data_IF_216836095584
#
_entry.id   IF_216836095584
#
_cell.length_a   1.000
_cell.length_b   1.000
_cell.length_c   1.000
_cell.angle_alpha   90.00
_cell.angle_beta   90.00
_cell.angle_gamma   90.00
#
_symmetry.space_group_name_H-M   'P 1'
#
loop_
_entity.id
_entity.type
_entity.pdbx_description
1 polymer ?
#
# COMPACT_ATOMS: atom_id res chain seq x y z
N UNK A 1 34.07 3.78 3.85
CA UNK A 1 35.48 3.53 4.57
C UNK A 1 35.18 3.96 5.87
N UNK A 2 34.68 2.84 6.87
CA UNK A 2 35.41 3.18 8.04
C UNK A 2 35.04 1.74 8.70
N UNK A 3 36.08 1.17 9.45
CA UNK A 3 36.12 -0.36 9.53
C UNK A 3 35.96 -1.07 10.47
N UNK A 4 36.84 -2.19 10.74
CA UNK A 4 35.82 -3.56 11.20
C UNK A 4 36.74 -3.69 12.87
N UNK A 5 35.86 -4.45 13.83
CA UNK A 5 36.65 -5.05 14.81
C UNK A 5 35.78 -5.08 15.81
N UNK A 6 35.03 -6.80 16.08
CA UNK A 6 35.45 -7.72 16.77
C UNK A 6 35.02 -7.77 18.52
N UNK A 7 33.88 -8.59 18.84
CA UNK A 7 34.39 -9.95 19.24
C UNK A 7 33.05 -10.46 19.62
N UNK A 8 32.79 -11.65 19.53
CA UNK A 8 32.56 -13.35 20.10
C UNK A 8 31.36 -13.26 21.12
N UNK A 9 30.31 -14.11 20.41
CA UNK A 9 29.05 -14.89 20.44
C UNK A 9 27.64 -14.36 21.05
N UNK A 10 26.54 -14.64 20.44
CA UNK A 10 25.49 -15.30 20.67
C UNK A 10 24.89 -16.15 19.48
N UNK A 11 24.67 -17.00 19.51
CA UNK A 11 24.05 -17.83 18.21
C UNK A 11 22.51 -17.38 17.79
N UNK A 12 22.18 -16.97 16.45
CA UNK A 12 21.30 -16.37 16.34
C UNK A 12 19.90 -17.14 16.58
N UNK A 13 18.96 -16.94 16.44
CA UNK A 13 17.67 -17.08 17.31
C UNK A 13 16.58 -18.01 16.50
N UNK A 14 17.14 -18.57 15.53
CA UNK A 14 16.68 -19.78 14.49
C UNK A 14 17.00 -21.11 15.45
N UNK A 15 18.15 -21.29 16.06
CA UNK A 15 18.33 -22.58 17.14
C UNK A 15 17.25 -22.66 18.13
N UNK A 16 16.91 -21.23 18.93
CA UNK A 16 16.29 -21.20 19.64
C UNK A 16 14.48 -21.92 19.32
N UNK A 17 14.86 -21.72 17.99
CA UNK A 17 13.14 -21.63 17.43
C UNK A 17 12.86 -23.33 16.84
N UNK A 18 14.12 -23.64 16.48
CA UNK A 18 14.26 -25.13 16.49
C UNK A 18 13.96 -26.38 17.66
N UNK A 19 14.97 -26.18 18.18
CA UNK A 19 14.75 -26.43 20.07
C UNK A 19 13.05 -26.50 20.27
N UNK A 20 12.77 -25.52 20.33
CA UNK A 20 11.12 -25.08 20.85
C UNK A 20 10.12 -25.94 19.87
N UNK A 21 10.55 -26.40 18.50
CA UNK A 21 9.86 -26.60 17.80
C UNK A 21 9.43 -28.60 17.86
N UNK A 22 10.80 -28.93 18.00
CA UNK A 22 11.47 -30.30 18.55
C UNK A 22 9.85 -30.31 19.75
N UNK A 23 10.49 -29.66 21.07
CA UNK A 23 9.66 -29.92 21.78
C UNK A 23 8.15 -29.89 22.05
N UNK A 24 7.36 -29.50 21.04
CA UNK A 24 6.07 -29.30 20.75
C UNK A 24 5.94 -31.01 20.41
N UNK A 25 6.45 -31.41 19.16
CA UNK A 25 6.54 -32.73 18.56
C UNK A 25 6.22 -33.77 19.04
N UNK A 26 6.71 -33.65 20.47
CA UNK A 26 6.84 -34.80 21.42
C UNK A 26 5.30 -35.20 22.46
N UNK A 27 4.41 -33.79 22.65
CA UNK A 27 3.70 -33.52 23.21
C UNK A 27 2.16 -34.07 22.64
N UNK A 28 1.91 -35.56 22.64
CA UNK A 28 0.81 -36.31 22.35
C UNK A 28 0.91 -36.94 23.04
N UNK A 29 0.44 -36.31 23.77
CA UNK A 29 -0.44 -36.85 25.44
C UNK A 29 -2.05 -36.62 24.99
N UNK A 30 -2.85 -37.76 24.58
CA UNK A 30 -4.16 -37.94 25.08
C UNK A 30 -4.82 -37.38 26.03
N UNK A 31 -5.62 -35.85 25.61
CA UNK A 31 -6.09 -34.96 26.30
C UNK A 31 -8.02 -35.20 25.98
N UNK A 32 -8.42 -35.73 26.84
CA UNK A 32 -9.85 -35.80 26.71
C UNK A 32 -10.49 -34.22 26.91
N UNK A 33 -11.77 -33.82 26.77
CA UNK A 33 -12.17 -32.45 26.40
C UNK A 33 -11.57 -31.66 27.80
N UNK A 34 -11.29 -30.77 27.68
CA UNK A 34 -10.68 -29.72 28.44
C UNK A 34 -11.94 -29.31 29.48
N UNK A 35 -12.18 -29.21 30.80
CA UNK A 35 -13.23 -28.48 31.18
C UNK A 35 -13.43 -27.37 31.30
N UNK A 36 -14.59 -27.23 31.43
CA UNK A 36 -15.49 -25.84 30.01
C UNK A 36 -14.98 -24.55 31.11
N UNK A 37 -14.71 -24.69 32.60
CA UNK A 37 -13.85 -23.20 32.71
C UNK A 37 -12.70 -23.08 32.49
N UNK A 38 -11.78 -24.13 32.13
CA UNK A 38 -10.20 -23.48 31.63
C UNK A 38 -10.87 -23.22 30.55
N UNK A 39 -11.87 -23.63 29.51
CA UNK A 39 -12.05 -22.83 27.95
C UNK A 39 -12.34 -21.60 28.15
N UNK A 40 -13.10 -21.09 28.61
CA UNK A 40 -13.63 -19.72 29.40
C UNK A 40 -12.47 -19.29 30.32
N UNK A 41 -11.28 -19.34 30.49
CA UNK A 41 -10.17 -18.57 31.17
C UNK A 41 -9.32 -18.58 29.95
N UNK A 42 -9.31 -19.26 29.08
CA UNK A 42 -8.06 -19.37 27.57
C UNK A 42 -9.35 -18.27 26.98
N UNK A 43 -10.01 -18.17 26.83
CA UNK A 43 -11.47 -17.43 26.05
C UNK A 43 -10.92 -16.08 26.13
N UNK A 44 -11.41 -15.72 27.82
CA UNK A 44 -10.77 -14.46 28.78
C UNK A 44 -9.31 -14.07 28.59
N UNK A 45 -8.48 -14.92 28.59
CA UNK A 45 -6.75 -14.60 28.34
C UNK A 45 -6.72 -14.47 26.88
N UNK A 46 -6.99 -14.42 25.73
CA UNK A 46 -7.07 -14.40 24.37
C UNK A 46 -6.70 -12.91 23.68
N UNK A 47 -7.99 -12.21 24.55
CA UNK A 47 -8.36 -10.66 24.35
C UNK A 47 -6.48 -9.97 24.94
N UNK A 48 -6.59 -9.96 26.01
CA UNK A 48 -5.18 -9.87 26.90
C UNK A 48 -3.39 -10.18 25.74
N UNK A 49 -3.74 -11.60 25.53
CA UNK A 49 -2.70 -12.20 24.86
C UNK A 49 -2.34 -11.61 23.52
N UNK A 50 -3.80 -11.47 22.53
CA UNK A 50 -3.79 -10.83 21.32
C UNK A 50 -3.50 -9.16 21.16
N UNK A 51 -3.69 -8.43 22.46
CA UNK A 51 -3.47 -7.32 22.86
C UNK A 51 -1.87 -7.04 22.87
N UNK A 52 -0.89 -7.63 23.63
CA UNK A 52 0.06 -8.18 23.91
C UNK A 52 1.25 -8.25 22.64
N UNK A 53 0.41 -9.36 22.06
CA UNK A 53 1.16 -9.23 20.96
C UNK A 53 1.00 -8.15 19.23
N UNK A 54 -0.18 -7.92 19.29
CA UNK A 54 -0.22 -6.43 18.21
C UNK A 54 0.65 -5.55 18.52
N UNK A 55 0.42 -4.79 20.10
CA UNK A 55 1.44 -4.12 20.80
C UNK A 55 3.06 -3.82 20.32
N UNK A 56 3.27 -5.19 20.97
CA UNK A 56 4.42 -5.46 20.03
C UNK A 56 5.24 -5.26 19.07
N UNK A 57 4.08 -5.09 17.93
CA UNK A 57 4.04 -5.66 16.64
C UNK A 57 3.43 -3.80 15.50
N UNK A 58 3.02 -2.78 17.05
CA UNK A 58 2.46 -1.82 16.28
C UNK A 58 3.66 -0.61 16.58
N UNK A 59 4.63 0.03 16.01
CA UNK A 59 5.17 1.39 15.95
C UNK A 59 4.40 2.16 16.93
N UNK A 60 5.28 3.05 17.98
CA UNK A 60 4.75 3.93 18.67
C UNK A 60 4.08 5.31 17.99
N UNK A 61 3.47 5.91 18.51
CA UNK A 61 2.84 7.38 17.63
C UNK A 61 3.86 8.70 17.52
N UNK A 62 4.68 8.49 18.41
CA UNK A 62 5.74 9.10 17.83
C UNK A 62 6.67 8.67 16.30
N UNK A 63 6.79 7.49 16.24
CA UNK A 63 7.49 6.70 14.87
C UNK A 63 6.03 6.72 13.94
N UNK A 64 4.98 6.72 14.00
CA UNK A 64 4.48 7.17 13.31
C UNK A 64 3.84 8.21 12.57
N UNK A 65 3.99 9.22 13.77
CA UNK A 65 3.68 10.49 13.38
C UNK A 65 5.20 10.96 12.13
N UNK A 66 6.29 10.45 12.74
CA UNK A 66 7.53 11.12 12.32
C UNK A 66 7.46 10.31 10.78
N UNK A 67 7.02 9.15 10.27
CA UNK A 67 6.57 8.52 8.88
C UNK A 67 5.54 9.18 8.18
N UNK A 68 4.57 9.60 8.85
CA UNK A 68 3.90 10.59 8.22
C UNK A 68 4.00 11.59 7.96
N UNK A 69 4.54 12.50 8.95
CA UNK A 69 5.05 13.66 8.65
C UNK A 69 6.27 14.15 7.38
N UNK A 70 6.73 13.09 7.33
CA UNK A 70 8.23 12.85 6.56
C UNK A 70 7.67 13.49 5.00
N UNK A 71 8.45 14.52 4.47
CA UNK A 71 8.42 15.02 3.45
C UNK A 71 9.68 14.72 2.48
N UNK A 72 10.29 14.37 0.98
CA UNK A 72 11.16 14.28 0.85
C UNK A 72 12.07 15.93 0.77
N UNK A 73 13.05 15.70 0.40
CA UNK A 73 14.28 16.85 0.69
C UNK A 73 14.27 17.39 -0.94
N UNK A 74 14.59 18.85 -1.15
CA UNK A 74 14.52 19.23 -2.87
C UNK A 74 15.93 18.33 -3.62
N UNK A 75 16.75 18.21 -2.40
CA UNK A 75 17.79 17.41 -3.19
C UNK A 75 17.72 15.98 -3.56
N UNK A 76 16.59 15.31 -2.84
CA UNK A 76 16.08 14.23 -3.50
C UNK A 76 15.74 13.97 -4.47
N UNK A 77 14.91 14.76 -4.83
CA UNK A 77 14.20 14.92 -6.86
C UNK A 77 15.53 15.10 -7.47
N UNK A 78 16.49 15.78 -6.95
CA UNK A 78 17.79 16.07 -8.17
C UNK A 78 18.43 14.51 -7.91
N UNK A 79 18.42 14.23 -7.09
CA UNK A 79 19.13 12.82 -6.64
C UNK A 79 18.59 11.58 -8.12
N UNK A 80 17.27 11.88 -7.81
CA UNK A 80 16.28 10.76 -8.75
C UNK A 80 16.67 11.61 -10.14
N UNK A 81 16.60 12.71 -10.22
CA UNK A 81 16.87 12.57 -11.32
C UNK A 81 18.36 12.60 -12.29
N UNK A 82 19.07 12.60 -11.23
CA UNK A 82 20.90 12.48 -11.72
C UNK A 82 21.16 10.85 -11.62
N UNK A 83 20.61 9.97 -10.96
CA UNK A 83 21.18 8.97 -10.90
C UNK A 83 20.94 7.76 -12.16
N UNK A 84 22.16 7.47 -12.06
CA UNK A 84 21.81 6.38 -13.80
C UNK A 84 21.66 5.28 -13.40
N UNK A 85 22.64 4.81 -12.57
CA UNK A 85 22.89 2.88 -12.29
C UNK A 85 22.42 2.38 -10.81
N UNK A 86 22.30 1.28 -10.38
CA UNK A 86 22.01 1.03 -9.13
C UNK A 86 22.89 -0.43 -8.86
N UNK A 87 23.82 -0.25 -8.50
CA UNK A 87 24.90 -1.32 -8.05
C UNK A 87 25.66 -1.96 -9.66
N UNK A 88 25.89 -1.08 -10.48
CA UNK A 88 26.07 -1.45 -11.34
C UNK A 88 25.03 -1.74 -13.18
N UNK A 89 24.01 -1.94 -12.58
CA UNK A 89 22.66 -2.20 -12.93
C UNK A 89 21.91 -0.74 -13.76
N UNK A 90 22.17 -0.36 -15.64
CA UNK A 90 21.75 1.01 -15.58
C UNK A 90 20.21 0.90 -15.96
N UNK A 91 20.12 2.00 -15.58
CA UNK A 91 18.07 2.28 -15.94
C UNK A 91 18.27 3.09 -17.68
N UNK A 92 17.47 1.64 -18.18
CA UNK A 92 17.35 1.33 -20.04
C UNK A 92 15.83 2.84 -20.70
N UNK A 93 15.06 2.37 -19.18
CA UNK A 93 13.50 3.63 -19.32
C UNK A 93 13.89 4.57 -19.08
N UNK A 94 15.20 5.35 -18.38
CA UNK A 94 15.17 6.57 -17.58
C UNK A 94 15.20 7.43 -18.80
N UNK A 95 14.37 8.70 -18.67
CA UNK A 95 14.63 9.60 -19.73
C UNK A 95 16.49 10.26 -19.21
N UNK A 96 17.26 11.04 -20.19
CA UNK A 96 18.39 11.70 -20.13
C UNK A 96 18.49 12.40 -20.53
N UNK A 97 18.55 13.91 -20.55
CA UNK A 97 18.87 14.43 -19.00
C UNK A 97 16.92 14.25 -18.94
N UNK A 98 16.72 14.24 -17.68
CA UNK A 98 15.26 13.90 -16.96
C UNK A 98 15.22 15.31 -17.06
N UNK A 99 15.36 16.42 -16.40
CA UNK A 99 15.31 17.80 -16.34
C UNK A 99 14.30 18.27 -17.48
N UNK A 100 15.25 17.88 -19.00
CA UNK A 100 14.39 18.21 -20.07
C UNK A 100 13.31 17.60 -20.66
N UNK A 101 12.98 16.55 -19.90
CA UNK A 101 12.26 15.66 -20.41
C UNK A 101 10.65 15.99 -19.89
N UNK A 102 9.18 15.88 -21.07
CA UNK A 102 8.24 16.15 -20.58
C UNK A 102 7.95 16.13 -19.43
N UNK A 103 8.23 14.45 -18.89
CA UNK A 103 7.72 14.26 -17.51
C UNK A 103 8.52 14.41 -16.38
N UNK A 104 9.35 14.80 -16.32
CA UNK A 104 10.28 16.03 -14.95
C UNK A 104 8.71 16.38 -13.87
N UNK A 105 7.96 16.64 -14.14
CA UNK A 105 7.22 17.41 -13.14
C UNK A 105 6.89 15.49 -12.39
N UNK A 106 6.49 14.85 -13.12
CA UNK A 106 6.21 13.06 -12.10
C UNK A 106 7.16 12.98 -11.05
N UNK A 107 8.73 13.43 -11.17
CA UNK A 107 9.10 13.27 -9.83
C UNK A 107 8.86 14.17 -8.52
N UNK A 108 8.01 15.80 -9.24
CA UNK A 108 7.99 16.13 -7.89
C UNK A 108 6.20 15.92 -7.28
N UNK A 109 5.77 15.01 -7.97
CA UNK A 109 4.49 14.65 -7.67
C UNK A 109 3.96 13.77 -6.26
N UNK A 110 5.72 13.00 -5.85
CA UNK A 110 5.85 12.51 -4.83
C UNK A 110 5.76 13.16 -3.62
N UNK A 111 6.76 14.44 -3.65
CA UNK A 111 6.41 15.33 -2.87
C UNK A 111 5.62 16.45 -2.49
N UNK A 112 4.81 16.65 -3.81
CA UNK A 112 3.27 16.97 -3.44
C UNK A 112 1.79 16.24 -2.08
N UNK A 113 2.40 14.82 -2.94
CA UNK A 113 1.96 13.86 -2.35
C UNK A 113 2.24 13.81 -0.92
N UNK A 114 3.27 13.85 -0.53
CA UNK A 114 3.73 13.78 1.44
C UNK A 114 3.11 15.49 1.79
N UNK A 115 2.96 16.16 1.13
CA UNK A 115 2.59 17.75 1.69
C UNK A 115 1.35 17.76 2.10
N UNK A 116 0.73 16.81 1.39
CA UNK A 116 -1.05 16.80 1.16
C UNK A 116 -2.03 15.64 1.35
N UNK A 117 -1.05 14.97 2.48
CA UNK A 117 -2.07 14.40 3.27
C UNK A 117 -3.71 14.23 3.91
N UNK A 118 -3.94 15.79 3.86
CA UNK A 118 -5.63 16.18 3.68
C UNK A 118 -6.46 15.75 2.77
N UNK A 119 -5.67 15.37 1.89
CA UNK A 119 -6.59 14.74 0.49
C UNK A 119 -7.02 13.48 0.85
N UNK A 120 -6.07 12.70 1.10
CA UNK A 120 -6.40 11.64 1.44
C UNK A 120 -7.37 10.92 2.33
N UNK A 121 -6.83 11.42 3.80
CA UNK A 121 -7.73 11.55 4.99
C UNK A 121 -9.06 12.11 5.03
N UNK A 122 -9.16 13.32 4.42
CA UNK A 122 -10.43 13.41 4.48
C UNK A 122 -11.34 12.97 3.74
N UNK A 123 -11.21 12.70 2.07
CA UNK A 123 -11.90 11.65 1.18
C UNK A 123 -12.46 10.23 1.94
N UNK A 124 -11.24 9.51 2.66
CA UNK A 124 -12.31 8.72 3.99
C UNK A 124 -13.06 9.09 4.85
N UNK A 125 -12.74 10.67 5.61
CA UNK A 125 -13.57 10.63 6.11
C UNK A 125 -14.76 10.96 5.90
N UNK A 126 -14.97 11.67 4.40
CA UNK A 126 -16.22 11.69 3.84
C UNK A 126 -16.88 10.85 3.14
N UNK A 127 -16.50 9.71 2.66
CA UNK A 127 -16.75 8.16 2.44
C UNK A 127 -16.97 7.47 3.85
N UNK A 128 -16.70 7.80 4.94
CA UNK A 128 -17.79 7.06 6.07
C UNK A 128 -18.62 7.66 6.52
N UNK A 129 -18.78 9.27 6.29
CA UNK A 129 -19.72 10.25 6.20
C UNK A 129 -21.03 9.58 5.21
N UNK A 130 -20.25 9.78 3.90
CA UNK A 130 -21.54 9.44 2.96
C UNK A 130 -22.21 8.00 2.57
N UNK A 131 -21.49 6.82 3.65
CA UNK A 131 -22.72 5.85 3.32
C UNK A 131 -23.81 6.14 4.27
N UNK A 132 -23.54 5.81 5.81
CA UNK A 132 -25.16 6.25 5.90
C UNK A 132 -25.61 7.22 6.01
N UNK A 133 -25.05 8.37 5.10
CA UNK A 133 -26.05 9.77 4.54
C UNK A 133 -26.78 9.02 3.22
N UNK A 134 -26.10 8.12 2.19
CA UNK A 134 -27.13 8.08 1.32
C UNK A 134 -27.74 6.86 1.23
N UNK A 135 -27.40 6.12 2.22
CA UNK A 135 -28.30 4.82 2.74
C UNK A 135 -29.83 4.95 3.17
N UNK A 136 -29.67 6.94 4.33
CA UNK A 136 -30.85 7.21 4.34
C UNK A 136 -31.63 8.11 3.26
N UNK A 137 -30.43 8.99 2.57
CA UNK A 137 -31.66 9.36 1.34
C UNK A 137 -31.91 8.31 0.26
N UNK A 138 -31.64 6.66 -0.08
CA UNK A 138 -32.29 6.45 -0.60
C UNK A 138 -33.58 5.50 -0.29
N UNK A 139 -33.17 5.73 0.97
CA UNK A 139 -34.44 5.04 2.10
C UNK A 139 -35.47 5.97 2.08
N UNK A 140 -35.52 7.39 1.75
CA UNK A 140 -36.84 8.43 2.16
C UNK A 140 -36.88 8.38 0.71
N UNK A 141 -35.92 8.92 -0.51
CA UNK A 141 -36.44 9.24 -1.57
C UNK A 141 -36.36 8.41 -2.80
N UNK A 142 -36.11 7.13 -2.53
CA UNK A 142 -36.11 5.95 -3.98
C UNK A 142 -34.53 5.72 -4.40
N UNK A 143 -34.97 4.95 -4.73
CA UNK A 143 -33.34 4.04 -5.74
C UNK A 143 -32.92 5.45 -7.33
N UNK A 144 -31.90 5.60 -7.30
CA UNK A 144 -32.07 6.27 -8.70
C UNK A 144 -31.22 5.67 -9.43
N UNK A 145 -31.73 5.47 -10.71
CA UNK A 145 -31.53 5.26 -12.46
C UNK A 145 -29.87 5.49 -12.40
N UNK A 146 -28.75 5.07 -12.06
CA UNK A 146 -26.98 5.22 -11.83
C UNK A 146 -27.07 4.73 -13.39
N UNK A 147 -27.77 3.29 -13.97
CA UNK A 147 -27.10 2.43 -14.79
C UNK A 147 -26.26 3.25 -16.16
N UNK A 148 -26.39 4.11 -16.53
CA UNK A 148 -25.59 4.83 -17.68
C UNK A 148 -24.17 5.37 -17.41
N UNK A 149 -24.67 6.18 -16.44
CA UNK A 149 -23.28 6.87 -15.87
C UNK A 149 -22.38 5.17 -14.69
N UNK A 150 -22.74 4.33 -14.62
CA UNK A 150 -21.92 3.43 -13.87
C UNK A 150 -21.71 2.62 -15.26
N UNK A 151 -22.28 2.34 -16.02
CA UNK A 151 -21.63 1.65 -17.31
C UNK A 151 -20.76 2.70 -17.63
N UNK A 152 -20.41 3.94 -18.09
CA UNK A 152 -19.44 4.84 -18.82
C UNK A 152 -17.99 4.83 -17.68
N UNK A 153 -18.65 5.12 -16.55
CA UNK A 153 -17.41 5.05 -15.50
C UNK A 153 -16.78 3.95 -15.52
N UNK A 154 -17.03 2.79 -15.12
CA UNK A 154 -16.62 1.30 -15.29
C UNK A 154 -15.62 0.80 -16.63
N UNK A 155 -16.22 1.64 -17.85
CA UNK A 155 -15.41 1.05 -19.29
C UNK A 155 -14.28 2.14 -19.11
N UNK A 156 -14.69 3.83 -18.23
CA UNK A 156 -13.56 4.67 -18.35
C UNK A 156 -12.13 4.14 -17.30
N UNK A 157 -13.02 3.56 -16.17
CA UNK A 157 -11.82 2.82 -15.69
C UNK A 157 -11.10 1.52 -16.01
N UNK A 158 -11.99 0.93 -16.54
CA UNK A 158 -11.07 0.07 -17.33
C UNK A 158 -10.31 0.33 -18.85
N UNK A 159 -10.83 0.79 -19.38
CA UNK A 159 -9.53 1.85 -20.67
C UNK A 159 -8.45 2.53 -19.67
N UNK A 160 -8.53 2.98 -18.64
CA UNK A 160 -7.56 3.89 -17.82
C UNK A 160 -6.11 2.45 -17.32
N UNK A 161 -7.06 1.48 -17.11
CA UNK A 161 -5.99 0.17 -16.26
C UNK A 161 -5.30 -0.27 -17.91
N UNK A 162 -5.95 -0.58 -19.14
CA UNK A 162 -5.26 -0.64 -19.48
C UNK A 162 -4.28 -0.01 -20.06
N UNK A 163 -4.77 1.46 -20.61
CA UNK A 163 -3.47 2.53 -20.56
C UNK A 163 -2.51 2.17 -19.54
N UNK A 164 -2.70 1.65 -18.08
CA UNK A 164 -1.58 2.13 -17.16
C UNK A 164 -0.97 0.53 -17.50
N UNK A 165 -1.57 -1.12 -18.27
CA UNK A 165 -0.70 -1.74 -18.57
C UNK A 165 0.10 -1.82 -19.87
N UNK A 166 0.01 -0.98 -20.50
CA UNK A 166 0.69 -0.97 -21.54
C UNK A 166 1.64 0.12 -21.54
N UNK A 167 1.75 0.59 -20.79
CA UNK A 167 2.37 2.03 -20.03
C UNK A 167 3.79 1.22 -19.12
N UNK A 168 3.28 0.89 -18.20
CA UNK A 168 4.10 -0.02 -17.21
C UNK A 168 4.59 -1.30 -17.55
N UNK A 169 3.91 -2.30 -18.11
CA UNK A 169 4.32 -3.78 -18.30
C UNK A 169 5.58 -3.57 -19.10
N UNK A 170 5.61 -3.29 -20.19
CA UNK A 170 7.03 -3.27 -20.93
C UNK A 170 8.44 -2.52 -20.24
N UNK A 171 8.10 -1.63 -19.65
CA UNK A 171 9.64 -1.48 -18.66
C UNK A 171 9.27 -2.17 -17.51
N UNK A 172 8.53 -3.14 -17.24
CA UNK A 172 8.84 -4.26 -16.19
C UNK A 172 9.46 -5.15 -16.62
N UNK A 173 8.80 -5.81 -17.78
CA UNK A 173 9.40 -7.11 -18.37
C UNK A 173 10.48 -7.30 -18.95
N UNK A 174 11.21 -5.77 -19.40
CA UNK A 174 12.70 -5.46 -19.96
C UNK A 174 13.44 -5.55 -18.62
N UNK A 175 13.04 -4.71 -17.73
CA UNK A 175 13.88 -4.53 -16.59
C UNK A 175 14.14 -6.11 -15.97
N UNK A 176 13.06 -6.85 -15.77
CA UNK A 176 13.09 -7.87 -15.16
C UNK A 176 14.08 -8.68 -16.01
N UNK A 177 14.06 -8.89 -17.39
CA UNK A 177 14.85 -9.65 -17.99
C UNK A 177 15.94 -9.38 -18.42
N UNK A 178 16.40 -8.26 -18.39
CA UNK A 178 18.17 -7.91 -18.17
C UNK A 178 19.08 -7.63 -16.70
N UNK A 179 17.65 -7.46 -15.82
CA UNK A 179 18.52 -7.27 -14.34
C UNK A 179 18.26 -8.18 -13.41
N UNK A 180 16.90 -8.74 -13.79
CA UNK A 180 16.52 -9.70 -12.70
C UNK A 180 15.53 -9.50 -11.81
N UNK A 181 14.72 -10.29 -10.78
CA UNK A 181 14.14 -9.93 -9.81
C UNK A 181 14.91 -9.02 -8.76
N UNK A 182 15.96 -8.83 -8.02
CA UNK A 182 16.40 -8.41 -7.31
C UNK A 182 16.49 -6.83 -7.78
N UNK A 183 16.91 -6.77 -8.96
CA UNK A 183 16.42 -5.07 -9.46
C UNK A 183 15.12 -4.96 -9.42
N UNK A 184 14.46 -5.66 -10.08
CA UNK A 184 12.94 -4.60 -10.33
C UNK A 184 12.37 -4.33 -8.77
N UNK A 185 12.47 -5.11 -7.77
CA UNK A 185 12.33 -5.45 -6.62
C UNK A 185 13.16 -4.07 -5.44
N UNK A 186 14.33 -3.92 -5.62
CA UNK A 186 15.43 -3.21 -4.64
C UNK A 186 15.89 -1.87 -5.42
N UNK A 187 15.53 -1.61 -6.18
CA UNK A 187 16.38 -0.78 -7.66
C UNK A 187 15.43 0.67 -6.92
N UNK A 188 16.08 2.04 -7.28
CA UNK A 188 14.88 3.14 -7.00
C UNK A 188 14.27 3.29 -7.65
N UNK A 189 13.15 4.48 -7.17
CA UNK A 189 12.53 4.79 -8.27
C UNK A 189 12.97 5.22 -9.37
N UNK A 190 14.04 5.63 -9.76
CA UNK A 190 14.63 6.39 -11.01
C UNK A 190 13.94 5.72 -12.30
N UNK A 191 14.32 4.14 -12.13
CA UNK A 191 14.47 3.18 -13.14
C UNK A 191 13.03 2.78 -13.37
N UNK A 192 12.21 3.36 -13.30
CA UNK A 192 10.46 3.61 -13.35
C UNK A 192 9.29 4.45 -12.88
N UNK A 193 10.10 5.79 -12.75
CA UNK A 193 9.29 7.07 -12.62
C UNK A 193 9.51 7.92 -13.84
N UNK A 194 9.93 7.39 -14.59
CA UNK A 194 10.24 8.16 -15.83
C UNK A 194 9.13 8.20 -16.78
N UNK A 195 8.62 8.85 -17.64
CA UNK A 195 8.22 9.22 -18.94
C UNK A 195 6.66 8.61 -18.83
N UNK A 196 5.81 7.89 -19.60
CA UNK A 196 4.77 7.12 -19.65
C UNK A 196 4.30 6.21 -18.22
N UNK A 197 5.66 5.35 -17.44
CA UNK A 197 5.13 4.89 -17.03
C UNK A 197 5.27 5.22 -15.24
N UNK A 198 6.04 6.60 -15.39
CA UNK A 198 5.59 7.23 -14.19
C UNK A 198 4.48 7.56 -13.61
N UNK A 199 4.30 8.17 -15.24
CA UNK A 199 2.72 9.27 -15.24
C UNK A 199 1.92 8.11 -14.82
N UNK A 200 1.88 7.14 -15.52
CA UNK A 200 0.51 6.29 -15.38
C UNK A 200 0.97 5.54 -13.50
N UNK A 201 1.70 5.30 -13.02
CA UNK A 201 1.82 4.90 -11.68
C UNK A 201 1.43 6.19 -10.64
N UNK A 202 1.93 7.28 -11.32
CA UNK A 202 1.31 8.24 -10.15
C UNK A 202 -0.08 8.74 -10.84
N UNK A 203 -0.93 8.31 -11.41
CA UNK A 203 -2.53 8.12 -11.85
C UNK A 203 -3.11 7.18 -11.36
N UNK A 204 -2.66 6.09 -11.13
CA UNK A 204 -3.22 5.10 -10.54
C UNK A 204 -2.90 5.21 -9.49
N UNK A 205 -2.54 6.15 -8.28
CA UNK A 205 -2.56 6.57 -6.90
C UNK A 205 -3.46 6.98 -6.90
N UNK A 206 -3.61 8.10 -7.96
CA UNK A 206 -4.70 9.03 -7.38
C UNK A 206 -5.70 8.64 -7.58
N UNK A 207 -6.22 7.69 -8.98
CA UNK A 207 -7.27 7.41 -9.13
C UNK A 207 -8.05 6.14 -7.95
N UNK A 208 -7.48 5.79 -7.42
CA UNK A 208 -7.92 5.45 -5.34
C UNK A 208 -8.70 6.26 -4.56
N UNK A 209 -8.67 7.86 -5.25
CA UNK A 209 -9.87 8.88 -4.75
C UNK A 209 -10.80 8.65 -5.38
N UNK A 210 -10.95 8.56 -6.31
CA UNK A 210 -11.58 8.43 -7.70
C UNK A 210 -13.07 6.99 -7.27
N UNK A 211 -12.02 6.11 -7.43
CA UNK A 211 -12.82 4.54 -7.40
C UNK A 211 -13.52 5.02 -5.58
N UNK A 212 -13.50 5.90 -4.98
CA UNK A 212 -14.48 6.00 -4.15
C UNK A 212 -15.99 6.04 -4.61
N UNK A 213 -16.20 6.66 -5.74
CA UNK A 213 -17.38 6.74 -6.42
C UNK A 213 -18.16 5.51 -6.58
N UNK A 214 -17.46 4.79 -6.77
CA UNK A 214 -18.07 3.03 -7.14
C UNK A 214 -18.83 2.88 -6.49
N UNK A 215 -18.52 3.28 -4.50
CA UNK A 215 -19.12 2.86 -3.67
C UNK A 215 -20.96 3.34 -3.56
N UNK A 216 -20.32 5.48 -4.35
CA UNK A 216 -21.72 6.02 -4.20
C UNK A 216 -22.75 5.33 -5.65
N UNK A 217 -22.27 4.93 -6.05
CA UNK A 217 -22.87 5.00 -6.95
C UNK A 217 -23.80 3.07 -6.80
N UNK A 218 -23.53 2.23 -6.18
CA UNK A 218 -23.54 1.10 -5.70
C UNK A 218 -24.81 2.08 -4.51
N UNK A 219 -24.51 2.48 -3.70
CA UNK A 219 -25.77 3.19 -2.80
C UNK A 219 -26.90 4.07 -3.02
N UNK A 220 -26.68 4.31 -4.35
CA UNK A 220 -27.27 5.31 -5.02
C UNK A 220 -28.48 4.36 -5.83
N UNK A 221 -28.06 3.05 -6.35
CA UNK A 221 -28.71 2.12 -6.67
C UNK A 221 -29.73 0.84 -6.14
N UNK A 222 -29.29 1.46 -4.68
CA UNK A 222 -29.47 0.38 -2.97
C UNK A 222 -29.47 -0.72 -3.11
N UNK A 223 -27.99 -0.70 -3.57
CA UNK A 223 -27.10 -2.12 -3.44
C UNK A 223 -26.79 -2.28 -2.39
N UNK A 224 -26.11 -3.56 -1.78
CA UNK A 224 -25.78 -3.66 -0.58
C UNK A 224 -24.18 -3.46 -0.76
N UNK A 225 -23.47 -2.62 -0.15
CA UNK A 225 -22.39 -2.32 0.50
C UNK A 225 -21.55 -3.36 1.11
N UNK A 226 -20.87 -4.44 0.83
CA UNK A 226 -20.39 -5.28 1.48
C UNK A 226 -19.46 -4.63 2.43
N UNK A 227 -18.81 -5.53 3.64
CA UNK A 227 -17.60 -5.39 4.16
C UNK A 227 -16.20 -4.88 3.82
N UNK A 228 -16.01 -6.09 2.11
CA UNK A 228 -14.46 -6.00 1.77
C UNK A 228 -14.64 -4.65 1.10
N UNK A 229 -15.92 -4.01 0.40
CA UNK A 229 -15.75 -3.11 -0.60
C UNK A 229 -15.06 -1.84 0.18
N UNK A 230 -15.81 -1.40 1.52
CA UNK A 230 -15.31 0.03 1.94
C UNK A 230 -14.29 -0.05 2.71
N UNK A 231 -13.96 -1.19 3.44
CA UNK A 231 -12.55 -1.42 4.08
C UNK A 231 -11.45 -1.45 2.46
N UNK A 232 -11.34 -2.15 1.54
CA UNK A 232 -10.65 -2.36 0.45
C UNK A 232 -10.62 -0.84 0.32
N UNK A 233 -11.60 -0.17 -0.40
CA UNK A 233 -11.03 1.48 -1.23
C UNK A 233 -10.26 2.50 0.01
N UNK A 234 -10.90 1.94 1.24
CA UNK A 234 -10.00 2.92 2.33
C UNK A 234 -8.98 2.84 2.73
N UNK A 235 -8.66 1.30 2.84
CA UNK A 235 -7.11 0.94 2.76
C UNK A 235 -6.48 1.32 2.03
N UNK A 236 -6.69 0.70 0.62
CA UNK A 236 -5.45 0.63 -0.42
C UNK A 236 -5.20 1.82 -1.33
N UNK A 237 -6.25 2.82 -0.81
CA UNK A 237 -6.56 4.75 -0.91
C UNK A 237 -4.91 5.21 -0.05
N UNK A 238 -5.13 5.14 0.75
CA UNK A 238 -4.94 5.66 2.36
C UNK A 238 -2.92 4.88 1.81
N UNK A 239 -2.82 3.57 1.93
CA UNK A 239 -1.68 2.46 1.40
C UNK A 239 -0.62 3.07 0.31
N UNK A 240 -1.51 3.52 -0.50
CA UNK A 240 -1.01 3.85 -1.79
C UNK A 240 -0.21 5.07 -1.94
N UNK A 241 -1.24 6.46 -1.19
CA UNK A 241 -0.81 7.74 -0.90
C UNK A 241 0.17 7.58 -0.20
N UNK A 242 0.74 6.86 0.95
CA UNK A 242 1.56 6.80 2.15
C UNK A 242 2.93 6.40 0.96
N UNK A 243 3.07 4.82 0.04
CA UNK A 243 3.82 4.39 -0.83
C UNK A 243 4.35 5.38 -1.55
N UNK A 244 3.58 6.48 -2.00
CA UNK A 244 3.68 7.11 -3.06
C UNK A 244 4.15 8.59 -2.60
N UNK A 245 4.10 8.63 -1.35
CA UNK A 245 4.77 10.21 -0.76
C UNK A 245 6.43 10.06 -0.40
N UNK A 246 6.81 9.00 -0.14
CA UNK A 246 8.14 8.68 0.15
C UNK A 246 9.15 8.48 -0.96
#
# INVERSE_FOLDING_TARGET
LKGSGCTRQSPPPVELFIARSSAMAAARVVSGPAPTGMRWALLAALPWLASASLSSWMPDRATMWADLSWAPAPDDDSWVANIRSFKGMQFKWKPDPWEQHWSRFVIHLSGWTANNWQIPLLSVAAYFVAIPTLRWLVATKGKWNVRNFAFYWNAGLSLFSWCGVVACVPVLVDSFWENGLYFTTCAPVAWYGGGWCGLFVALFIYSKVAELIDTVLLLLANKPVIALQWWHHSTVLLYCWHSYSV
#
